data_IF_851895467098
#
_entry.id   IF_851895467098
#
_cell.length_a   1.000
_cell.length_b   1.000
_cell.length_c   1.000
_cell.angle_alpha   90.00
_cell.angle_beta   90.00
_cell.angle_gamma   90.00
#
_symmetry.space_group_name_H-M   'P 1'
#
loop_
_entity.id
_entity.type
_entity.pdbx_description
1 polymer ?
#
# COMPACT_ATOMS: atom_id res chain seq x y z
N UNK A 1 20.73 -1.49 8.66
CA UNK A 1 21.87 -1.56 7.53
C UNK A 1 22.21 -0.54 6.85
N UNK A 2 21.07 0.54 6.54
CA UNK A 2 21.56 1.86 6.21
C UNK A 2 22.50 2.85 6.69
N UNK A 3 22.02 2.73 8.09
CA UNK A 3 23.03 3.41 9.19
C UNK A 3 24.34 2.80 9.38
N UNK A 4 24.35 1.71 8.87
CA UNK A 4 25.44 1.11 9.76
C UNK A 4 26.63 1.19 7.94
N UNK A 5 25.97 1.22 6.64
CA UNK A 5 26.70 1.99 5.85
C UNK A 5 27.44 2.70 5.73
N UNK A 6 26.27 3.76 6.23
CA UNK A 6 26.83 5.06 6.43
C UNK A 6 27.53 5.70 7.35
N UNK A 7 28.39 4.26 8.35
CA UNK A 7 29.42 4.67 9.34
C UNK A 7 28.74 5.24 10.64
N UNK A 8 27.42 5.11 11.08
CA UNK A 8 26.54 6.33 12.03
C UNK A 8 26.33 5.35 12.98
N UNK A 9 26.90 4.95 14.43
CA UNK A 9 26.91 4.38 15.25
C UNK A 9 25.82 4.73 15.99
N UNK A 10 25.05 6.06 16.02
CA UNK A 10 24.12 6.29 16.73
C UNK A 10 22.80 6.02 16.24
N UNK A 11 22.74 6.18 14.69
CA UNK A 11 21.44 5.65 14.40
C UNK A 11 21.85 4.63 14.13
N UNK A 12 22.50 3.20 13.96
CA UNK A 12 22.38 1.90 14.28
C UNK A 12 22.08 1.24 15.52
N UNK A 13 22.86 2.24 16.51
CA UNK A 13 22.29 1.45 18.13
C UNK A 13 20.59 1.87 18.00
N UNK A 14 20.38 3.14 17.85
CA UNK A 14 18.50 3.64 17.50
C UNK A 14 17.49 2.43 17.40
N UNK A 15 18.32 2.20 15.86
CA UNK A 15 17.51 0.82 14.74
C UNK A 15 17.88 -0.23 15.45
N UNK A 16 18.62 -0.92 16.33
CA UNK A 16 18.76 -1.99 16.89
C UNK A 16 17.50 -1.72 17.74
N UNK A 17 17.52 -0.51 19.09
CA UNK A 17 16.57 -0.31 20.16
C UNK A 17 15.52 -0.50 19.78
N UNK A 18 15.00 0.01 18.62
CA UNK A 18 13.86 0.37 18.04
C UNK A 18 13.21 -1.39 17.63
N UNK A 19 14.11 -2.42 17.37
CA UNK A 19 13.29 -3.75 16.97
C UNK A 19 13.41 -4.66 18.77
N UNK A 20 14.80 -4.15 19.48
CA UNK A 20 14.80 -5.23 20.44
C UNK A 20 14.06 -5.02 21.47
N UNK A 21 13.93 -3.62 22.05
CA UNK A 21 12.84 -2.99 23.05
C UNK A 21 11.22 -3.78 23.05
N UNK A 22 10.69 -3.26 22.12
CA UNK A 22 9.53 -4.00 21.87
C UNK A 22 9.41 -5.50 21.61
N UNK A 23 10.22 -6.19 21.35
CA UNK A 23 10.30 -7.72 21.20
C UNK A 23 10.43 -7.82 22.65
N UNK A 24 11.23 -7.21 23.95
CA UNK A 24 11.33 -7.75 25.00
C UNK A 24 10.30 -7.16 25.71
N UNK A 25 9.59 -6.27 25.52
CA UNK A 25 8.67 -5.57 26.05
C UNK A 25 7.36 -6.89 26.31
N UNK A 26 7.00 -7.14 24.56
CA UNK A 26 6.37 -7.73 24.12
C UNK A 26 6.31 -9.39 24.23
N UNK A 27 7.37 -9.70 24.41
CA UNK A 27 8.04 -11.10 24.26
C UNK A 27 7.46 -11.75 23.33
N UNK A 28 7.55 -10.99 22.19
CA UNK A 28 7.65 -11.15 20.53
C UNK A 28 7.65 -9.94 19.50
N UNK A 29 8.14 -10.15 18.64
CA UNK A 29 8.06 -9.46 17.25
C UNK A 29 6.95 -9.01 16.31
N UNK A 30 6.62 -8.18 17.39
CA UNK A 30 5.06 -7.62 16.69
C UNK A 30 5.15 -7.11 15.26
N UNK A 31 4.08 -7.12 14.68
CA UNK A 31 4.32 -6.49 13.04
C UNK A 31 3.66 -5.34 13.40
N UNK A 32 2.98 -4.58 13.81
CA UNK A 32 2.50 -3.26 13.88
C UNK A 32 2.50 -2.87 14.64
N UNK A 33 2.63 -1.26 15.10
CA UNK A 33 2.77 -0.54 16.52
C UNK A 33 2.54 1.11 16.27
N UNK A 34 1.15 1.57 17.12
CA UNK A 34 0.95 2.76 16.96
C UNK A 34 1.88 3.79 17.11
N UNK A 35 2.22 4.85 15.84
CA UNK A 35 3.03 5.72 15.52
C UNK A 35 3.77 6.59 16.91
N UNK A 36 2.60 6.57 17.61
CA UNK A 36 2.95 7.96 18.80
C UNK A 36 3.27 7.20 19.99
N UNK A 37 3.15 5.69 20.45
CA UNK A 37 3.16 5.54 21.91
C UNK A 37 4.57 3.53 21.75
N UNK A 38 4.73 3.49 20.57
CA UNK A 38 5.10 2.67 20.10
C UNK A 38 4.31 1.18 20.71
N UNK A 39 3.19 0.93 20.73
CA UNK A 39 2.76 0.03 21.84
C UNK A 39 1.91 -0.73 20.07
N UNK A 40 1.97 -2.03 20.61
CA UNK A 40 1.12 -2.56 19.53
C UNK A 40 -0.89 -2.60 19.26
N UNK A 41 -1.09 -2.17 21.03
CA UNK A 41 -2.74 -2.17 21.47
C UNK A 41 -2.50 -0.39 20.53
N UNK A 42 -3.71 -1.00 19.93
CA UNK A 42 -4.83 -0.03 19.22
C UNK A 42 -3.93 -0.08 17.61
N UNK A 43 -3.18 -1.08 16.77
CA UNK A 43 -3.06 -1.32 15.71
C UNK A 43 -4.47 -1.94 15.19
N UNK A 44 -5.00 -0.93 13.87
CA UNK A 44 -6.14 -1.94 13.13
C UNK A 44 -5.78 -3.71 12.98
N UNK A 45 -4.63 -4.14 12.29
CA UNK A 45 -4.48 -5.38 12.39
C UNK A 45 -3.05 -5.49 12.62
N UNK A 46 -2.11 -6.82 13.39
CA UNK A 46 -1.35 -7.30 13.69
C UNK A 46 -1.24 -8.73 14.14
N UNK A 47 0.07 -8.73 13.65
CA UNK A 47 0.46 -10.76 14.13
C UNK A 47 1.80 -10.35 15.21
N UNK A 48 1.75 -11.47 16.01
CA UNK A 48 3.08 -12.09 16.86
C UNK A 48 3.86 -12.72 15.89
N UNK A 49 3.71 -13.55 15.16
CA UNK A 49 4.57 -14.34 14.18
C UNK A 49 4.84 -14.28 13.22
N UNK A 50 5.03 -12.42 12.75
CA UNK A 50 5.17 -12.16 11.35
C UNK A 50 6.61 -12.03 10.55
N UNK A 51 6.89 -12.99 9.96
CA UNK A 51 7.81 -13.22 9.27
C UNK A 51 8.78 -12.11 9.23
N UNK A 52 8.66 -11.27 8.55
CA UNK A 52 9.54 -10.06 8.31
C UNK A 52 9.78 -9.72 9.70
N UNK A 53 8.61 -9.43 10.40
CA UNK A 53 9.31 -8.70 11.96
C UNK A 53 10.68 -9.85 12.92
N UNK A 54 10.21 -11.34 12.65
CA UNK A 54 11.43 -11.96 12.97
C UNK A 54 12.50 -11.86 12.17
N UNK A 55 12.50 -11.86 10.97
CA UNK A 55 13.61 -11.77 9.82
C UNK A 55 14.43 -10.66 9.95
N UNK A 56 13.59 -9.31 10.58
CA UNK A 56 14.25 -7.89 11.10
C UNK A 56 15.22 -7.87 12.19
N UNK A 57 14.61 -9.12 13.23
CA UNK A 57 15.14 -9.36 14.71
C UNK A 57 16.53 -10.27 13.91
N UNK A 58 16.36 -11.41 13.53
CA UNK A 58 17.78 -11.93 12.86
C UNK A 58 18.63 -11.40 12.03
N UNK A 59 18.14 -10.71 11.30
CA UNK A 59 19.09 -9.63 10.04
C UNK A 59 20.16 -8.60 11.14
N UNK A 60 20.18 -8.62 12.44
CA UNK A 60 20.47 -7.35 13.33
C UNK A 60 21.72 -8.44 13.58
N UNK A 61 21.80 -9.68 14.01
CA UNK A 61 22.67 -10.87 14.21
C UNK A 61 23.30 -10.82 13.19
N UNK A 62 22.66 -11.25 12.01
CA UNK A 62 23.54 -11.87 10.54
C UNK A 62 24.24 -10.87 9.87
N UNK A 63 23.60 -9.69 9.68
CA UNK A 63 23.86 -8.24 8.77
C UNK A 63 24.11 -7.16 9.29
N UNK A 64 24.12 -7.26 10.55
CA UNK A 64 24.95 -6.19 11.24
C UNK A 64 26.05 -6.37 12.28
N UNK A 65 25.46 -7.20 13.10
CA UNK A 65 26.64 -7.57 13.91
C UNK A 65 28.03 -8.20 13.68
N UNK A 66 27.55 -9.86 12.81
CA UNK A 66 28.32 -10.59 12.09
C UNK A 66 28.55 -9.79 10.35
N UNK A 67 27.75 -8.77 10.02
CA UNK A 67 27.75 -8.05 8.82
C UNK A 67 27.58 -9.48 7.53
N UNK A 68 26.93 -10.05 7.58
CA UNK A 68 27.47 -10.90 6.21
C UNK A 68 26.80 -10.98 5.33
N UNK A 69 27.05 -10.43 4.06
CA UNK A 69 26.67 -10.69 2.51
C UNK A 69 27.09 -11.60 1.81
N UNK A 70 26.05 -12.00 1.13
CA UNK A 70 26.13 -13.11 0.53
C UNK A 70 26.60 -12.05 -1.32
N UNK A 71 27.61 -13.10 -2.00
CA UNK A 71 28.21 -12.52 -3.24
C UNK A 71 28.01 -13.84 -3.65
N UNK A 72 28.44 -13.90 -5.37
CA UNK A 72 28.19 -14.68 -6.45
C UNK A 72 29.22 -16.00 -6.34
N UNK A 73 30.12 -15.78 -5.80
CA UNK A 73 31.38 -16.40 -5.41
C UNK A 73 32.18 -16.64 -3.84
N UNK A 74 31.44 -15.78 -3.36
CA UNK A 74 31.89 -15.57 -1.72
C UNK A 74 30.84 -15.58 -0.65
N UNK A 75 30.91 -15.38 0.46
CA UNK A 75 30.24 -14.58 1.52
C UNK A 75 31.63 -13.89 2.50
N UNK A 76 30.67 -12.67 2.39
CA UNK A 76 31.99 -11.46 3.27
C UNK A 76 31.38 -10.79 4.34
N UNK A 77 31.84 -10.34 5.40
CA UNK A 77 31.84 -10.16 6.32
C UNK A 77 32.20 -8.65 6.33
N UNK A 78 31.52 -7.66 6.93
CA UNK A 78 31.86 -6.25 7.28
C UNK A 78 30.64 -5.64 8.83
N UNK A 79 31.16 -6.36 9.67
CA UNK A 79 30.65 -6.25 10.97
C UNK A 79 30.64 -5.17 11.58
N UNK A 80 29.07 -4.50 12.09
CA UNK A 80 29.39 -3.42 12.81
C UNK A 80 28.81 -3.41 13.85
N UNK A 81 29.15 -3.12 15.00
CA UNK A 81 28.97 -3.65 16.81
C UNK A 81 28.96 -2.10 17.36
N UNK A 82 28.02 -1.34 17.56
CA UNK A 82 27.81 0.02 18.41
C UNK A 82 28.71 -0.38 19.57
N UNK A 83 29.74 0.73 20.49
CA UNK A 83 30.54 0.44 21.47
C UNK A 83 29.61 -0.21 22.88
N UNK A 84 28.51 1.13 22.68
CA UNK A 84 27.49 0.13 23.64
C UNK A 84 26.85 -1.16 24.14
N UNK A 85 27.28 -2.02 22.86
CA UNK A 85 27.17 -4.02 22.53
C UNK A 85 27.90 -4.06 22.58
N UNK A 86 29.64 -3.60 22.65
CA UNK A 86 30.44 -4.38 22.94
C UNK A 86 30.45 -6.23 23.19
N UNK A 87 31.33 -7.00 22.96
CA UNK A 87 31.31 -8.26 23.50
C UNK A 87 31.85 -8.91 22.95
N UNK A 88 31.91 -10.59 22.90
CA UNK A 88 32.16 -11.47 22.24
C UNK A 88 30.58 -12.24 21.72
N UNK A 89 30.60 -12.75 20.70
CA UNK A 89 29.49 -13.95 20.44
C UNK A 89 30.31 -14.41 19.15
N UNK A 90 29.28 -15.53 19.03
CA UNK A 90 29.08 -16.84 18.11
C UNK A 90 28.20 -17.39 17.75
N UNK A 91 27.92 -17.57 16.00
CA UNK A 91 27.17 -17.75 15.21
C UNK A 91 27.47 -19.45 14.86
N UNK A 92 26.85 -20.20 15.77
CA UNK A 92 27.26 -21.94 15.56
C UNK A 92 26.80 -22.80 14.73
N UNK A 93 27.34 -23.45 13.73
CA UNK A 93 26.55 -24.13 12.90
C UNK A 93 25.72 -23.16 11.60
N UNK A 94 26.45 -22.25 11.01
CA UNK A 94 26.22 -21.46 9.76
C UNK A 94 26.34 -22.10 8.82
N UNK A 95 25.28 -22.67 8.38
CA UNK A 95 25.39 -22.86 6.21
C UNK A 95 25.73 -22.23 5.67
N UNK A 96 26.52 -22.63 4.84
CA UNK A 96 27.00 -21.76 4.02
C UNK A 96 27.63 -22.66 2.92
N UNK A 97 26.24 -23.16 1.78
CA UNK A 97 26.65 -24.21 0.70
C UNK A 97 26.82 -25.57 1.10
N UNK A 98 28.13 -26.21 1.09
CA UNK A 98 28.17 -27.68 1.78
C UNK A 98 29.84 -26.86 2.58
N UNK A 99 29.65 -26.02 3.64
CA UNK A 99 30.54 -24.91 4.39
C UNK A 99 29.42 -24.90 4.91
N UNK A 100 29.87 -25.52 6.96
CA UNK A 100 29.80 -25.39 8.31
C UNK A 100 30.60 -24.70 8.82
N UNK A 101 30.28 -23.46 9.16
CA UNK A 101 30.95 -22.36 9.97
C UNK A 101 30.66 -21.92 11.43
N UNK A 102 31.16 -21.69 12.10
CA UNK A 102 31.41 -21.72 13.40
C UNK A 102 32.05 -20.57 13.32
N UNK A 103 31.59 -19.00 13.82
CA UNK A 103 32.12 -18.06 13.70
C UNK A 103 32.24 -17.31 15.56
N UNK A 104 33.34 -16.55 15.77
CA UNK A 104 33.36 -16.15 16.70
C UNK A 104 33.73 -14.84 16.00
N UNK A 105 32.98 -13.50 16.83
CA UNK A 105 33.08 -12.06 17.09
C UNK A 105 33.36 -11.82 18.12
N UNK A 106 34.57 -10.90 18.14
CA UNK A 106 34.68 -9.77 19.39
C UNK A 106 35.17 -8.43 18.93
N UNK A 107 35.02 -7.21 19.99
CA UNK A 107 35.36 -6.28 19.79
C UNK A 107 33.99 -5.48 19.09
N UNK A 108 34.16 -4.09 18.64
CA UNK A 108 33.36 -2.79 18.51
C UNK A 108 33.93 -2.35 17.76
N UNK A 109 33.04 -1.39 17.14
CA UNK A 109 33.19 -0.58 15.82
C UNK A 109 32.60 -1.28 14.11
N UNK A 110 33.44 -0.88 13.26
CA UNK A 110 32.72 -1.39 11.69
C UNK A 110 34.12 -1.47 11.12
N UNK A 111 35.62 -1.78 11.44
CA UNK A 111 36.35 -2.35 10.88
C UNK A 111 37.55 -3.61 11.76
N UNK A 112 37.46 -4.80 10.93
CA UNK A 112 38.22 -5.62 11.52
C UNK A 112 39.57 -5.51 11.49
N UNK A 113 40.19 -5.87 12.53
CA UNK A 113 41.41 -5.75 12.43
C UNK A 113 42.49 -7.07 12.35
N UNK A 114 41.15 -8.49 12.73
CA UNK A 114 41.83 -9.76 12.67
C UNK A 114 40.70 -10.57 11.56
N UNK A 115 40.88 -11.12 11.06
CA UNK A 115 40.15 -12.03 10.29
C UNK A 115 40.67 -13.48 9.97
N UNK A 116 40.32 -14.26 10.56
CA UNK A 116 40.94 -15.87 10.11
C UNK A 116 40.29 -16.38 9.89
N UNK A 117 40.64 -17.88 9.04
CA UNK A 117 40.20 -19.24 8.49
C UNK A 117 41.20 -20.19 9.49
N UNK A 118 40.31 -21.06 10.28
CA UNK A 118 41.33 -22.17 10.97
C UNK A 118 42.47 -21.79 11.52
N UNK A 119 42.24 -20.65 12.24
CA UNK A 119 43.45 -20.48 12.97
C UNK A 119 44.39 -19.61 11.53
N UNK A 120 44.48 -19.32 10.42
CA UNK A 120 45.15 -18.96 9.24
C UNK A 120 44.42 -17.66 9.11
N UNK A 121 45.44 -16.32 9.29
CA UNK A 121 45.17 -15.32 9.05
C UNK A 121 44.82 -14.82 7.08
N UNK A 122 43.79 -14.26 6.71
CA UNK A 122 43.38 -14.13 5.87
C UNK A 122 43.26 -12.18 5.33
N UNK A 123 43.52 -12.16 4.20
CA UNK A 123 43.61 -10.57 4.08
C UNK A 123 42.60 -9.70 3.57
N UNK A 124 41.38 -10.42 2.83
CA UNK A 124 40.25 -10.17 3.15
C UNK A 124 39.26 -10.77 4.01
N UNK A 125 38.05 -10.27 4.44
CA UNK A 125 37.40 -10.87 5.58
C UNK A 125 36.41 -11.72 3.97
N UNK A 126 36.41 -12.65 3.33
CA UNK A 126 35.65 -13.22 2.74
C UNK A 126 35.87 -14.63 3.04
N UNK A 127 34.82 -15.65 2.53
CA UNK A 127 34.95 -16.87 2.33
C UNK A 127 33.89 -17.34 1.06
N UNK A 128 35.37 -18.19 0.19
CA UNK A 128 34.99 -18.64 -1.00
C UNK A 128 33.39 -19.63 -1.22
N UNK A 129 32.72 -19.43 -1.72
CA UNK A 129 31.76 -20.28 -1.90
C UNK A 129 32.08 -21.76 -2.31
N UNK A 130 33.27 -22.24 -2.60
CA UNK A 130 33.56 -23.42 -2.88
C UNK A 130 34.08 -24.10 -1.59
N UNK A 131 34.31 -23.47 -0.38
CA UNK A 131 34.64 -23.94 0.71
C UNK A 131 33.88 -25.49 1.37
N UNK A 132 34.33 -26.24 1.94
CA UNK A 132 33.42 -27.56 1.80
C UNK A 132 33.84 -28.07 3.65
N UNK A 133 32.86 -28.68 4.05
CA UNK A 133 33.45 -29.62 5.41
C UNK A 133 33.14 -28.27 6.51
N UNK A 134 33.59 -28.56 7.79
CA UNK A 134 33.34 -27.90 9.00
C UNK A 134 34.66 -26.68 9.62
N UNK A 135 34.86 -25.92 9.47
CA UNK A 135 35.56 -24.44 9.07
C UNK A 135 35.06 -23.76 10.87
N UNK A 136 35.96 -22.96 11.48
CA UNK A 136 36.62 -22.11 12.22
C UNK A 136 36.86 -20.46 11.81
N UNK A 137 36.01 -19.49 12.08
CA UNK A 137 36.05 -18.46 11.14
C UNK A 137 36.20 -17.46 12.87
N UNK A 138 37.38 -16.68 12.90
CA UNK A 138 37.75 -15.57 14.13
C UNK A 138 37.64 -14.21 13.32
N UNK A 139 36.71 -13.48 14.03
CA UNK A 139 36.63 -12.01 13.31
C UNK A 139 37.14 -11.18 14.85
N UNK A 140 37.89 -9.85 14.72
CA UNK A 140 38.21 -9.59 15.99
C UNK A 140 38.19 -7.87 15.44
N UNK A 141 37.53 -7.16 15.68
CA UNK A 141 37.17 -5.60 15.46
C UNK A 141 38.63 -4.72 15.92
N UNK A 142 38.32 -3.83 15.33
CA UNK A 142 39.54 -2.92 15.82
C UNK A 142 39.21 -1.87 17.56
N UNK A 143 38.57 -1.97 17.71
CA UNK A 143 37.77 -1.45 19.28
C UNK A 143 37.87 0.63 18.41
N UNK A 144 37.53 0.78 17.33
CA UNK A 144 37.24 1.76 17.28
C UNK A 144 36.17 2.36 17.39
N UNK A 145 35.73 3.83 17.81
CA UNK A 145 35.00 4.65 18.53
C UNK A 145 34.29 4.87 16.45
N UNK A 146 32.79 4.45 15.93
CA UNK A 146 31.83 5.02 15.43
C UNK A 146 31.77 6.65 15.46
N UNK A 147 31.66 7.57 14.88
CA UNK A 147 31.08 8.58 15.71
C UNK A 147 29.59 8.65 14.49
N UNK A 148 28.30 9.60 15.52
CA UNK A 148 27.05 9.29 14.87
C UNK A 148 26.09 10.36 14.88
N UNK A 149 25.36 10.96 14.33
CA UNK A 149 24.31 12.14 14.71
C UNK A 149 22.87 11.13 14.23
N UNK A 150 21.95 11.30 15.37
CA UNK A 150 20.42 10.87 15.04
C UNK A 150 20.07 12.33 15.29
N UNK A 151 18.96 12.54 14.32
CA UNK A 151 18.23 13.36 14.09
C UNK A 151 16.56 13.25 14.69
N UNK A 152 15.97 13.03 15.62
CA UNK A 152 14.95 12.96 16.11
C UNK A 152 13.69 13.97 16.12
N UNK A 153 12.84 14.04 14.84
CA UNK A 153 11.68 15.15 14.50
C UNK A 153 10.91 14.29 15.73
N UNK A 154 9.69 15.60 16.02
CA UNK A 154 8.61 14.92 16.66
C UNK A 154 7.86 14.68 16.09
N UNK A 155 7.03 13.99 16.30
CA UNK A 155 5.31 13.53 15.50
C UNK A 155 4.89 14.43 15.35
N UNK A 156 4.04 14.46 14.20
CA UNK A 156 2.71 15.16 13.54
C UNK A 156 2.59 14.73 12.54
N UNK A 157 1.08 14.47 13.21
CA UNK A 157 -0.18 14.14 12.41
C UNK A 157 -0.84 15.28 11.76
N UNK A 158 -1.40 15.40 10.52
CA UNK A 158 -2.21 16.38 10.16
C UNK A 158 -3.13 15.90 10.54
N UNK A 159 -3.97 17.33 10.09
CA UNK A 159 -5.60 17.37 10.52
C UNK A 159 -6.18 16.26 9.16
N UNK A 160 -7.47 16.18 9.94
CA UNK A 160 -8.10 15.11 9.65
C UNK A 160 -8.63 15.66 7.91
N UNK A 161 -9.54 14.44 7.27
CA UNK A 161 -9.39 14.37 5.60
C UNK A 161 -10.69 15.28 5.45
N UNK A 162 -11.20 15.73 4.71
CA UNK A 162 -12.18 16.66 4.36
C UNK A 162 -13.14 15.35 3.64
N UNK A 163 -14.05 15.27 3.81
CA UNK A 163 -15.29 14.32 3.36
C UNK A 163 -16.43 15.44 2.86
N UNK A 164 -16.27 15.91 1.28
CA UNK A 164 -16.98 16.34 0.89
C UNK A 164 -17.90 15.54 -0.46
N UNK A 165 -18.81 16.71 -0.41
CA UNK A 165 -20.41 16.58 -0.86
C UNK A 165 -20.74 17.33 -1.99
N UNK A 166 -21.35 17.17 -3.04
CA UNK A 166 -21.86 17.78 -3.81
C UNK A 166 -22.90 18.39 -3.72
N UNK A 167 -23.50 19.66 -3.35
CA UNK A 167 -25.15 19.83 -3.16
C UNK A 167 -25.40 20.88 -4.49
N UNK A 168 -26.11 20.75 -5.12
CA UNK A 168 -27.08 22.22 -5.91
C UNK A 168 -25.65 22.99 -6.09
N UNK A 169 -24.19 22.25 -6.53
CA UNK A 169 -23.51 23.08 -7.47
C UNK A 169 -22.49 23.65 -6.56
N UNK A 170 -22.92 23.58 -5.27
CA UNK A 170 -21.89 23.82 -4.05
C UNK A 170 -20.97 22.35 -3.68
N UNK A 171 -19.67 22.28 -3.47
CA UNK A 171 -19.08 21.38 -2.83
C UNK A 171 -19.02 22.01 -1.75
N UNK A 172 -19.45 21.08 -0.61
CA UNK A 172 -19.27 21.12 1.28
C UNK A 172 -18.88 20.52 1.67
N UNK A 173 -18.01 20.53 2.62
CA UNK A 173 -17.83 19.19 4.27
C UNK A 173 -17.65 20.30 5.35
N UNK A 174 -17.61 19.24 6.54
CA UNK A 174 -17.73 19.54 8.11
C UNK A 174 -16.46 20.47 8.31
N UNK A 175 -16.77 21.54 8.76
CA UNK A 175 -15.18 21.82 9.92
C UNK A 175 -14.67 21.13 10.43
N UNK A 176 -13.01 20.95 10.22
CA UNK A 176 -12.42 19.81 10.63
C UNK A 176 -11.40 20.68 11.81
N UNK A 177 -11.27 20.07 12.86
CA UNK A 177 -10.82 20.16 14.34
C UNK A 177 -9.55 20.45 13.95
N UNK A 178 -8.14 21.86 14.41
CA UNK A 178 -7.14 22.21 13.81
C UNK A 178 -6.71 22.62 12.98
N UNK A 179 -8.13 22.71 11.66
CA UNK A 179 -7.81 23.13 10.21
C UNK A 179 -8.07 24.57 10.44
N UNK A 180 -7.23 25.52 9.77
CA UNK A 180 -7.19 27.16 9.49
C UNK A 180 -8.11 27.56 8.01
N UNK A 181 -7.51 26.88 6.94
CA UNK A 181 -8.17 26.77 5.63
C UNK A 181 -8.00 25.07 5.41
N UNK A 182 -8.53 25.55 3.51
CA UNK A 182 -8.97 24.84 2.55
C UNK A 182 -8.08 24.78 1.65
N UNK A 183 -7.37 24.15 1.04
CA UNK A 183 -6.69 24.01 -0.25
C UNK A 183 -8.19 23.35 -1.09
N UNK A 184 -8.68 24.06 -2.40
CA UNK A 184 -9.31 22.80 -3.20
C UNK A 184 -8.44 22.77 -4.47
N UNK A 185 -8.51 21.17 -4.72
CA UNK A 185 -7.65 21.11 -5.69
C UNK A 185 -9.11 20.94 -7.13
N UNK A 186 -8.64 21.11 -8.77
CA UNK A 186 -9.16 21.02 -9.93
C UNK A 186 -8.24 20.23 -11.10
N UNK A 187 -8.60 18.70 -11.07
CA UNK A 187 -7.57 17.83 -11.95
C UNK A 187 -6.26 17.82 -11.20
N UNK A 188 -6.67 17.81 -10.18
CA UNK A 188 -5.21 17.88 -9.87
C UNK A 188 -4.26 18.53 -9.28
N UNK A 189 -4.35 20.11 -9.51
CA UNK A 189 -3.54 21.24 -9.42
C UNK A 189 -4.77 22.10 -8.63
N UNK A 190 -3.64 22.62 -7.81
CA UNK A 190 -4.23 24.42 -7.23
C UNK A 190 -4.99 24.64 -7.60
N UNK A 191 -6.26 24.64 -6.92
CA UNK A 191 -7.34 26.01 -7.76
C UNK A 191 -7.41 27.11 -6.86
N UNK A 192 -7.39 26.71 -5.44
CA UNK A 192 -7.37 27.98 -4.74
C UNK A 192 -7.53 27.73 -3.20
N UNK A 193 -7.30 28.93 -2.15
CA UNK A 193 -7.07 28.58 -0.51
C UNK A 193 -8.76 29.50 -0.49
N UNK A 194 -9.80 28.64 0.63
CA UNK A 194 -9.99 28.99 1.14
C UNK A 194 -10.51 28.58 2.44
N UNK A 195 -11.25 29.93 3.24
CA UNK A 195 -11.50 29.35 4.81
C UNK A 195 -13.04 29.02 5.36
N UNK A 196 -13.64 28.85 4.25
CA UNK A 196 -14.96 28.67 4.20
C UNK A 196 -15.15 26.72 4.33
N UNK A 197 -16.54 26.72 4.72
CA UNK A 197 -16.44 25.16 4.15
C UNK A 197 -17.37 24.63 3.44
N UNK A 198 -17.96 25.66 2.38
CA UNK A 198 -17.91 25.51 0.83
C UNK A 198 -18.10 26.66 -0.19
N UNK A 199 -17.75 26.29 -1.16
CA UNK A 199 -17.73 26.33 -2.51
C UNK A 199 -18.58 26.05 -3.70
N UNK A 200 -18.86 27.12 -3.97
CA UNK A 200 -19.75 27.59 -5.82
C UNK A 200 -18.70 27.23 -6.36
N UNK A 201 -19.40 25.95 -7.24
CA UNK A 201 -17.85 25.33 -8.23
C UNK A 201 -19.05 25.48 -9.77
N UNK A 202 -18.37 25.37 -11.16
CA UNK A 202 -18.71 25.72 -12.06
C UNK A 202 -18.86 24.06 -12.70
N UNK A 203 -20.30 24.49 -12.98
CA UNK A 203 -20.67 22.87 -13.84
C UNK A 203 -21.12 22.71 -14.90
N UNK A 204 -19.87 24.20 -15.74
CA UNK A 204 -20.30 23.74 -17.14
C UNK A 204 -19.45 23.03 -17.84
N UNK A 205 -18.40 22.16 -17.45
CA UNK A 205 -17.21 21.58 -17.88
C UNK A 205 -17.01 20.61 -16.89
N UNK A 206 -16.51 19.60 -17.47
CA UNK A 206 -15.89 18.18 -16.27
C UNK A 206 -15.03 19.55 -16.07
N UNK A 207 -14.77 18.74 -14.56
CA UNK A 207 -13.79 18.91 -13.58
C UNK A 207 -13.55 17.84 -12.42
N UNK A 208 -12.32 17.04 -11.87
CA UNK A 208 -12.43 16.73 -10.59
C UNK A 208 -12.26 17.32 -9.42
N UNK A 209 -12.46 17.66 -8.65
CA UNK A 209 -12.59 18.34 -7.56
C UNK A 209 -11.83 17.63 -6.00
N UNK A 210 -11.35 18.11 -5.21
CA UNK A 210 -10.78 17.41 -4.22
C UNK A 210 -10.46 18.89 -3.23
N UNK A 211 -10.60 18.27 -1.87
CA UNK A 211 -10.49 19.35 -0.47
C UNK A 211 -9.16 19.29 0.20
N UNK A 212 -8.27 19.59 0.49
CA UNK A 212 -7.32 19.46 2.03
C UNK A 212 -7.54 20.35 2.89
N UNK A 213 -7.71 19.98 3.93
CA UNK A 213 -7.14 20.57 5.01
C UNK A 213 -6.08 21.38 5.60
N UNK A 214 -5.96 22.46 5.47
CA UNK A 214 -4.29 22.84 6.21
C UNK A 214 -4.26 23.21 7.65
N UNK A 215 -3.97 23.41 8.34
CA UNK A 215 -3.87 23.39 9.49
C UNK A 215 -2.54 24.65 9.80
N UNK A 216 -2.62 24.98 10.89
CA UNK A 216 -2.01 26.48 11.33
C UNK A 216 -0.82 26.50 10.48
N UNK A 217 0.04 25.60 10.49
CA UNK A 217 1.73 25.40 10.07
C UNK A 217 1.61 25.16 8.19
N UNK A 218 0.41 25.39 8.08
CA UNK A 218 0.09 24.82 6.53
C UNK A 218 0.41 23.43 6.06
N UNK A 219 0.67 22.31 6.93
CA UNK A 219 0.96 21.28 6.30
C UNK A 219 -0.79 20.52 6.08
N UNK A 220 -1.05 20.06 4.93
CA UNK A 220 -2.01 19.42 4.55
C UNK A 220 -2.76 18.25 4.71
N UNK A 221 -4.23 18.18 5.40
CA UNK A 221 -4.51 16.46 4.81
C UNK A 221 -3.99 15.93 4.02
N UNK A 222 -4.49 14.51 4.19
CA UNK A 222 -4.93 13.93 2.76
C UNK A 222 -6.05 14.49 1.65
N UNK A 223 -6.11 14.67 0.71
CA UNK A 223 -7.14 14.94 -0.15
C UNK A 223 -8.19 14.09 0.04
N UNK A 224 -9.61 14.65 -0.06
CA UNK A 224 -10.84 14.42 -0.15
C UNK A 224 -11.09 13.36 -0.91
N UNK A 225 -12.31 12.38 -0.99
CA UNK A 225 -12.70 11.91 -2.47
C UNK A 225 -12.46 12.55 -3.62
N UNK A 226 -12.35 12.21 -4.47
CA UNK A 226 -13.06 13.40 -5.73
C UNK A 226 -13.82 13.15 -6.13
N UNK A 227 -14.16 14.78 -6.50
CA UNK A 227 -15.98 14.64 -6.67
C UNK A 227 -15.82 15.66 -7.90
N UNK A 228 -16.52 14.28 -9.06
CA UNK A 228 -16.78 14.14 -10.37
C UNK A 228 -17.89 15.60 -10.88
N UNK A 229 -17.61 16.90 -11.36
CA UNK A 229 -18.60 17.52 -11.66
C UNK A 229 -18.98 17.59 -13.48
N UNK A 230 -19.96 17.77 -13.45
CA UNK A 230 -20.09 17.83 -15.37
C UNK A 230 -21.53 18.11 -15.52
N UNK A 231 -21.42 18.77 -16.47
CA UNK A 231 -22.88 19.11 -17.01
C UNK A 231 -23.28 17.79 -17.13
N UNK A 232 -24.95 17.69 -16.90
CA UNK A 232 -25.90 16.35 -17.08
C UNK A 232 -26.07 15.77 -18.55
N UNK A 233 -25.64 16.89 -19.50
CA UNK A 233 -26.15 16.70 -20.74
C UNK A 233 -24.82 15.22 -21.51
N UNK A 234 -23.55 15.23 -20.48
CA UNK A 234 -22.37 14.69 -21.08
C UNK A 234 -22.95 13.04 -19.96
N UNK A 235 -23.71 12.91 -19.53
CA UNK A 235 -23.88 11.72 -18.86
C UNK A 235 -24.58 10.95 -19.30
N UNK A 236 -24.34 9.92 -20.03
CA UNK A 236 -25.22 8.30 -20.00
C UNK A 236 -24.94 7.39 -19.41
N UNK A 237 -25.96 6.97 -18.76
CA UNK A 237 -26.31 6.20 -17.87
C UNK A 237 -26.80 4.86 -18.12
N UNK A 238 -26.57 3.64 -18.08
CA UNK A 238 -27.70 2.73 -18.40
C UNK A 238 -27.40 1.47 -16.83
N UNK A 239 -28.83 1.06 -17.02
CA UNK A 239 -29.14 -0.16 -15.74
C UNK A 239 -28.89 -1.56 -16.02
N UNK A 240 -27.90 -2.03 -15.18
CA UNK A 240 -27.65 -3.37 -15.76
C UNK A 240 -28.22 -4.18 -16.05
N UNK A 241 -29.87 -3.99 -15.26
CA UNK A 241 -30.64 -5.25 -15.23
C UNK A 241 -31.43 -5.05 -16.83
N UNK A 242 -31.56 -4.04 -17.26
CA UNK A 242 -31.80 -4.25 -19.01
C UNK A 242 -31.01 -5.02 -19.97
N UNK A 243 -29.76 -5.56 -19.55
CA UNK A 243 -28.82 -6.13 -20.31
C UNK A 243 -28.58 -7.92 -19.59
N UNK A 244 -29.12 -8.22 -18.99
CA UNK A 244 -28.65 -9.34 -18.17
C UNK A 244 -30.33 -9.67 -17.11
N UNK A 245 -30.18 -11.23 -16.65
CA UNK A 245 -31.07 -11.21 -15.28
C UNK A 245 -30.90 -10.43 -14.22
N UNK A 246 -31.93 -10.11 -13.47
CA UNK A 246 -31.37 -9.20 -12.00
C UNK A 246 -31.01 -10.24 -11.38
N UNK A 247 -30.39 -10.16 -10.33
CA UNK A 247 -30.19 -10.98 -9.08
C UNK A 247 -31.63 -11.06 -8.54
N UNK A 248 -32.07 -11.88 -7.60
CA UNK A 248 -33.30 -11.54 -6.51
C UNK A 248 -32.85 -11.40 -5.41
N UNK A 249 -31.75 -11.03 -4.83
CA UNK A 249 -30.98 -10.56 -3.73
C UNK A 249 -32.25 -9.33 -3.13
N UNK A 250 -32.48 -8.93 -1.76
CA UNK A 250 -33.28 -7.94 -1.66
C UNK A 250 -32.20 -6.34 -1.08
N UNK A 251 -31.89 -5.66 -1.73
CA UNK A 251 -31.42 -4.59 -1.03
C UNK A 251 -32.32 -3.70 -1.65
N UNK A 252 -31.40 -2.29 -1.00
CA UNK A 252 -31.97 -1.16 -1.13
C UNK A 252 -31.09 0.04 -1.52
N UNK A 253 -31.40 1.10 -1.91
CA UNK A 253 -30.89 2.29 -2.96
C UNK A 253 -30.10 2.32 -4.34
N UNK A 254 -30.68 1.40 -4.83
CA UNK A 254 -30.49 0.37 -6.01
C UNK A 254 -31.04 1.60 -6.85
N UNK A 255 -30.72 1.71 -8.20
CA UNK A 255 -31.86 2.68 -9.25
C UNK A 255 -32.25 1.45 -10.04
N UNK A 256 -33.50 2.53 -11.02
CA UNK A 256 -34.37 1.71 -11.89
C UNK A 256 -34.97 0.38 -11.24
N UNK A 257 -35.03 -1.22 -11.66
CA UNK A 257 -35.86 -1.95 -11.27
C UNK A 257 -35.01 -3.15 -10.88
N UNK A 258 -33.81 -3.56 -10.64
CA UNK A 258 -33.16 -4.07 -9.93
C UNK A 258 -31.93 -3.95 -10.35
N UNK A 259 -30.80 -4.69 -9.97
CA UNK A 259 -29.29 -4.71 -10.26
C UNK A 259 -28.77 -6.17 -10.53
N UNK A 260 -27.57 -6.37 -10.91
CA UNK A 260 -26.92 -7.57 -11.13
C UNK A 260 -25.91 -8.17 -10.51
N UNK A 261 -25.87 -9.11 -10.51
CA UNK A 261 -25.00 -9.92 -9.56
C UNK A 261 -23.86 -10.45 -10.61
N UNK A 262 -22.53 -10.32 -10.78
CA UNK A 262 -21.68 -10.32 -11.36
C UNK A 262 -20.29 -11.82 -10.01
N UNK A 263 -20.04 -12.53 -10.32
CA UNK A 263 -19.47 -13.62 -9.61
C UNK A 263 -18.90 -14.30 -10.37
N UNK A 264 -17.87 -15.54 -9.71
CA UNK A 264 -17.89 -16.76 -10.16
C UNK A 264 -18.63 -17.85 -11.57
N UNK A 265 -19.77 -17.73 -11.17
CA UNK A 265 -20.72 -18.23 -11.59
C UNK A 265 -21.93 -17.34 -12.04
N UNK A 266 -22.04 -16.21 -11.47
CA UNK A 266 -23.18 -15.68 -12.25
C UNK A 266 -22.60 -14.53 -12.78
N UNK A 267 -23.15 -14.27 -14.38
CA UNK A 267 -22.62 -13.64 -15.02
C UNK A 267 -21.00 -13.19 -15.22
N UNK A 268 -19.94 -14.37 -15.18
CA UNK A 268 -18.46 -14.25 -15.26
C UNK A 268 -18.39 -12.78 -16.79
N UNK A 269 -19.15 -12.84 -17.39
CA UNK A 269 -19.64 -11.97 -18.72
C UNK A 269 -20.47 -10.75 -18.72
N UNK A 270 -20.04 -9.75 -18.69
CA UNK A 270 -21.22 -8.74 -18.81
C UNK A 270 -21.49 -7.92 -19.54
N UNK A 271 -22.51 -7.82 -20.76
CA UNK A 271 -22.12 -7.30 -22.38
C UNK A 271 -23.26 -6.06 -22.25
N UNK A 272 -22.52 -5.16 -22.36
CA UNK A 272 -23.66 -3.65 -22.09
C UNK A 272 -23.58 -3.07 -23.74
N UNK A 273 -24.71 -2.86 -23.94
CA UNK A 273 -24.64 -2.07 -25.28
C UNK A 273 -24.92 -0.74 -25.12
N UNK A 274 -24.52 0.14 -25.66
CA UNK A 274 -24.08 1.25 -25.72
C UNK A 274 -24.21 2.45 -27.24
N UNK A 275 -25.32 3.66 -27.24
CA UNK A 275 -25.06 4.26 -28.04
C UNK A 275 -24.33 5.37 -27.84
N UNK A 276 -23.76 6.11 -28.89
CA UNK A 276 -22.54 6.88 -28.90
C UNK A 276 -23.19 8.08 -29.61
N UNK A 277 -23.49 9.51 -29.20
CA UNK A 277 -23.88 10.56 -30.08
C UNK A 277 -23.17 11.44 -30.75
N UNK A 278 -22.09 11.37 -30.03
CA UNK A 278 -20.78 12.25 -30.05
C UNK A 278 -19.64 11.74 -29.66
N UNK A 279 -18.65 11.47 -30.79
CA UNK A 279 -17.23 11.22 -30.45
C UNK A 279 -16.69 11.65 -29.72
N UNK A 280 -15.97 11.06 -28.83
CA UNK A 280 -14.95 11.78 -27.52
C UNK A 280 -14.33 11.04 -26.57
N UNK A 281 -13.79 11.35 -25.91
CA UNK A 281 -13.14 10.46 -24.44
C UNK A 281 -14.31 10.28 -23.28
N UNK A 282 -14.18 9.00 -22.97
CA UNK A 282 -15.39 8.94 -22.14
C UNK A 282 -15.06 8.39 -20.71
N UNK A 283 -15.16 9.11 -20.02
CA UNK A 283 -14.95 8.05 -18.41
C UNK A 283 -15.62 7.04 -18.10
N UNK A 284 -15.46 6.20 -18.16
CA UNK A 284 -16.32 4.57 -17.61
C UNK A 284 -16.38 4.57 -16.56
N UNK A 285 -17.25 4.49 -15.37
CA UNK A 285 -17.38 3.55 -14.39
C UNK A 285 -18.96 3.20 -13.66
N UNK A 286 -18.25 2.03 -13.19
CA UNK A 286 -19.84 1.61 -12.08
C UNK A 286 -20.54 1.49 -11.27
N UNK A 287 -21.85 1.83 -10.99
CA UNK A 287 -22.06 2.03 -9.54
C UNK A 287 -22.38 0.76 -9.11
N UNK A 288 -21.88 0.30 -7.63
CA UNK A 288 -21.61 -1.01 -7.24
C UNK A 288 -21.28 -1.11 -6.17
N UNK A 289 -21.95 -2.74 -5.63
CA UNK A 289 -22.06 -2.82 -3.88
C UNK A 289 -21.06 -4.49 -3.88
N UNK A 290 -20.47 -4.37 -2.92
CA UNK A 290 -19.78 -5.60 -2.67
C UNK A 290 -19.30 -5.57 -0.91
N UNK A 291 -20.27 -6.07 -0.78
CA UNK A 291 -20.99 -6.84 1.15
C UNK A 291 -19.90 -7.76 1.28
N UNK A 292 -19.07 -8.27 1.09
CA UNK A 292 -17.71 -9.62 1.49
C UNK A 292 -17.34 -9.92 2.42
N UNK A 293 -16.86 -8.15 2.83
CA UNK A 293 -16.00 -8.25 3.92
C UNK A 293 -15.85 -6.61 4.10
N UNK A 294 -14.68 -6.81 5.32
CA UNK A 294 -14.22 -5.14 5.61
C UNK A 294 -13.14 -4.77 4.32
N UNK A 295 -13.19 -3.28 4.07
CA UNK A 295 -12.28 -2.55 3.22
C UNK A 295 -11.17 -3.36 3.20
N UNK A 296 -10.51 -3.28 4.09
CA UNK A 296 -9.09 -3.14 4.85
C UNK A 296 -8.21 -4.81 4.93
N UNK A 297 -9.02 -5.64 4.48
CA UNK A 297 -8.56 -7.38 4.81
C UNK A 297 -9.56 -8.29 3.85
N UNK A 298 -9.19 -9.30 3.98
CA UNK A 298 -9.86 -11.08 3.59
C UNK A 298 -9.81 -10.67 1.81
N UNK A 299 -8.98 -10.00 1.10
CA UNK A 299 -8.79 -10.07 -0.15
C UNK A 299 -9.95 -10.10 -1.33
N UNK A 300 -10.78 -10.39 -0.99
CA UNK A 300 -12.29 -10.65 -1.68
C UNK A 300 -13.06 -8.93 -2.80
N UNK A 301 -11.88 -8.29 -2.85
CA UNK A 301 -12.18 -7.38 -4.17
C UNK A 301 -12.72 -8.19 -5.10
N UNK A 302 -13.70 -7.86 -5.93
CA UNK A 302 -14.16 -7.99 -7.48
C UNK A 302 -13.64 -7.39 -7.92
N UNK A 303 -12.56 -7.90 -9.08
CA UNK A 303 -12.48 -7.40 -10.23
C UNK A 303 -12.70 -8.18 -11.83
N UNK A 304 -12.46 -7.22 -12.51
CA UNK A 304 -13.26 -7.39 -13.88
C UNK A 304 -12.18 -6.70 -14.85
N UNK A 305 -11.77 -7.35 -16.01
CA UNK A 305 -11.15 -6.47 -17.39
C UNK A 305 -12.47 -5.77 -18.01
N UNK A 306 -12.38 -4.39 -18.32
CA UNK A 306 -13.12 -3.92 -19.16
C UNK A 306 -12.92 -3.56 -20.65
N UNK A 307 -13.71 -4.09 -21.45
CA UNK A 307 -13.29 -4.18 -22.81
C UNK A 307 -14.31 -3.40 -23.77
N UNK A 308 -13.75 -2.35 -24.98
CA UNK A 308 -15.28 -2.20 -25.49
C UNK A 308 -14.76 -2.68 -27.11
N UNK A 309 -15.71 -3.01 -28.01
CA UNK A 309 -15.60 -3.66 -29.39
C UNK A 309 -14.64 -4.84 -29.30
N UNK A 310 -14.42 -5.44 -28.41
CA UNK A 310 -13.27 -6.70 -28.23
C UNK A 310 -11.72 -6.09 -27.64
N UNK A 311 -11.58 -4.55 -27.87
CA UNK A 311 -10.16 -4.03 -27.51
C UNK A 311 -10.33 -3.65 -25.60
N UNK A 312 -9.04 -4.52 -25.12
CA UNK A 312 -8.89 -3.99 -23.62
C UNK A 312 -9.29 -2.37 -23.54
N UNK A 313 -9.61 -2.09 -22.54
CA UNK A 313 -9.94 -0.92 -21.79
C UNK A 313 -9.63 -0.50 -20.78
N UNK A 314 -9.18 -1.48 -19.84
CA UNK A 314 -8.71 -1.28 -18.31
C UNK A 314 -8.77 -2.07 -17.82
N UNK A 315 -9.03 -2.59 -16.27
CA UNK A 315 -9.62 -2.97 -14.74
C UNK A 315 -10.01 -2.12 -14.00
N UNK A 316 -11.42 -3.03 -14.14
CA UNK A 316 -12.70 -2.55 -12.95
C UNK A 316 -12.23 -3.10 -11.82
N UNK A 317 -12.05 -2.22 -10.95
CA UNK A 317 -11.97 -2.85 -9.28
C UNK A 317 -12.93 -2.41 -8.41
N UNK A 318 -13.36 -3.44 -7.78
CA UNK A 318 -14.78 -2.98 -6.70
C UNK A 318 -14.65 -3.85 -5.22
N UNK A 319 -13.74 -3.01 -4.62
CA UNK A 319 -13.45 -3.59 -3.12
C UNK A 319 -14.84 -3.82 -2.26
N UNK A 320 -14.38 -4.31 -1.17
CA UNK A 320 -15.38 -4.69 -0.93
C UNK A 320 -15.98 -3.35 0.38
N UNK A 321 -16.96 -3.04 0.69
CA UNK A 321 -17.99 -1.68 1.31
C UNK A 321 -18.28 -1.48 3.07
N UNK A 322 -18.38 -3.04 3.22
CA UNK A 322 -18.73 -3.98 4.59
C UNK A 322 -19.11 -4.82 4.37
N UNK A 323 -18.98 -5.60 5.92
CA UNK A 323 -19.22 -6.64 5.89
C UNK A 323 -20.90 -7.08 6.33
N UNK A 324 -21.33 -7.35 5.14
CA UNK A 324 -22.70 -7.70 5.07
C UNK A 324 -23.68 -6.65 4.95
N UNK A 325 -22.62 -5.58 4.45
CA UNK A 325 -23.27 -4.06 3.52
C UNK A 325 -23.33 -4.48 2.52
N UNK A 326 -24.33 -4.87 1.93
CA UNK A 326 -24.99 -4.98 0.90
C UNK A 326 -25.63 -3.50 0.15
N UNK A 327 -26.43 -2.73 1.03
CA UNK A 327 -27.42 -1.67 0.45
C UNK A 327 -25.92 -0.45 0.48
N UNK A 328 -24.79 -0.88 0.71
CA UNK A 328 -23.81 0.33 0.63
C UNK A 328 -23.06 0.33 -1.08
N UNK A 329 -23.83 1.46 -1.53
CA UNK A 329 -23.36 1.45 -2.82
C UNK A 329 -22.25 2.92 -3.21
N UNK A 330 -21.49 2.33 -4.44
CA UNK A 330 -20.15 3.25 -4.62
C UNK A 330 -19.51 3.18 -6.00
N UNK A 331 -18.98 4.04 -6.62
CA UNK A 331 -18.56 3.58 -7.74
C UNK A 331 -17.01 3.32 -7.58
N UNK A 332 -16.90 2.87 -8.85
CA UNK A 332 -15.77 1.88 -8.98
C UNK A 332 -14.59 3.05 -9.95
N UNK A 333 -13.63 2.89 -9.67
CA UNK A 333 -12.40 3.69 -10.79
C UNK A 333 -12.87 3.94 -11.85
N UNK A 334 -12.50 5.02 -12.94
CA UNK A 334 -12.61 5.47 -14.13
C UNK A 334 -11.82 4.50 -15.09
N UNK A 335 -12.07 4.53 -16.15
CA UNK A 335 -11.50 3.82 -17.70
C UNK A 335 -11.97 4.61 -18.31
N UNK A 336 -10.65 5.55 -19.07
CA UNK A 336 -11.19 6.66 -19.78
C UNK A 336 -10.85 6.07 -21.01
N UNK A 337 -11.99 5.98 -22.42
CA UNK A 337 -11.75 4.99 -23.33
C UNK A 337 -12.33 6.50 -24.45
N UNK A 338 -11.93 6.10 -25.69
CA UNK A 338 -11.99 6.53 -27.05
C UNK A 338 -12.73 6.24 -27.42
N UNK A 339 -14.24 7.19 -28.04
CA UNK A 339 -15.41 6.60 -28.46
C UNK A 339 -15.70 7.09 -29.78
N UNK A 340 -16.75 6.66 -30.92
CA UNK A 340 -16.58 7.33 -31.86
C UNK A 340 -18.20 7.26 -32.24
N UNK A 341 -19.09 7.85 -32.81
CA UNK A 341 -20.10 8.10 -32.47
C UNK A 341 -20.65 7.21 -33.62
N UNK A 342 -21.95 5.65 -32.60
CA UNK A 342 -22.42 4.85 -33.03
C UNK A 342 -23.17 4.06 -31.82
N UNK A 343 -22.96 2.79 -32.38
CA UNK A 343 -23.00 1.84 -31.43
C UNK A 343 -21.88 0.89 -31.22
N UNK A 344 -21.52 0.68 -30.15
CA UNK A 344 -20.40 -0.04 -29.01
C UNK A 344 -20.97 -1.23 -28.05
N UNK A 345 -20.42 -1.86 -27.91
CA UNK A 345 -20.22 -2.93 -26.62
C UNK A 345 -19.12 -3.08 -26.06
N UNK A 346 -19.87 -2.72 -24.17
CA UNK A 346 -18.96 -2.82 -23.02
C UNK A 346 -19.19 -3.66 -22.59
N UNK A 347 -18.17 -4.92 -22.19
CA UNK A 347 -17.59 -5.98 -22.02
C UNK A 347 -16.90 -6.19 -20.81
N UNK A 348 -17.87 -6.17 -19.96
CA UNK A 348 -16.78 -6.38 -18.33
C UNK A 348 -16.81 -8.07 -18.10
N UNK A 349 -15.75 -8.36 -17.66
CA UNK A 349 -15.36 -9.81 -17.95
C UNK A 349 -14.17 -10.60 -16.45
N UNK A 350 -14.64 -11.64 -16.06
CA UNK A 350 -13.90 -12.09 -14.71
C UNK A 350 -12.81 -12.96 -15.87
N UNK A 351 -12.05 -12.73 -16.53
CA UNK A 351 -10.36 -13.28 -17.33
C UNK A 351 -10.03 -13.71 -15.77
N UNK A 352 -8.41 -14.85 -16.55
CA UNK A 352 -7.64 -15.54 -15.74
C UNK A 352 -7.13 -14.22 -14.60
N UNK A 353 -6.31 -13.20 -15.50
CA UNK A 353 -5.82 -12.32 -15.01
C UNK A 353 -6.35 -11.15 -13.66
N UNK A 354 -7.87 -11.77 -13.76
CA UNK A 354 -8.47 -10.81 -12.52
C UNK A 354 -9.19 -11.73 -11.26
N UNK A 355 -8.39 -12.81 -11.27
CA UNK A 355 -8.62 -13.63 -10.10
C UNK A 355 -7.91 -12.87 -8.79
N UNK A 356 -8.06 -12.64 -8.05
CA UNK A 356 -8.02 -12.18 -6.57
C UNK A 356 -7.41 -13.14 -5.83
N UNK A 357 -6.79 -12.53 -4.51
CA UNK A 357 -6.07 -13.38 -3.22
C UNK A 357 -6.74 -13.88 -3.06
N UNK A 358 -8.04 -14.14 -2.81
CA UNK A 358 -8.77 -14.79 -1.62
C UNK A 358 -9.13 -16.16 -2.38
N UNK A 359 -8.94 -16.15 -4.24
CA UNK A 359 -9.26 -17.39 -4.81
C UNK A 359 -10.45 -17.71 -4.96
N UNK A 360 -11.37 -17.52 -3.96
CA UNK A 360 -12.85 -18.44 -3.88
C UNK A 360 -13.94 -17.06 -4.33
N UNK A 361 -13.95 -15.89 -3.81
CA UNK A 361 -15.00 -15.03 -3.28
C UNK A 361 -14.54 -13.91 -4.33
N UNK A 362 -14.90 -13.92 -6.03
CA UNK A 362 -14.98 -12.62 -6.21
C UNK A 362 -16.66 -11.84 -6.98
N UNK A 363 -17.36 -11.89 -5.92
CA UNK A 363 -18.66 -11.14 -6.17
C UNK A 363 -18.73 -9.64 -5.93
N UNK A 364 -19.76 -9.15 -6.67
CA UNK A 364 -19.83 -7.54 -6.43
C UNK A 364 -21.63 -7.90 -7.18
N UNK A 365 -22.44 -6.91 -6.79
CA UNK A 365 -23.81 -6.17 -7.22
C UNK A 365 -23.16 -5.02 -8.38
N UNK A 366 -23.82 -5.10 -9.40
CA UNK A 366 -23.75 -3.85 -10.68
C UNK A 366 -24.97 -3.12 -10.70
N UNK A 367 -25.15 -2.17 -10.20
CA UNK A 367 -26.39 -1.39 -10.50
C UNK A 367 -26.54 -0.81 -12.19
N UNK A 368 -25.40 0.21 -12.15
CA UNK A 368 -25.48 0.90 -13.85
C UNK A 368 -24.02 1.07 -14.27
N UNK A 369 -23.81 1.35 -15.45
CA UNK A 369 -22.66 1.85 -15.66
C UNK A 369 -22.66 3.67 -16.27
N UNK A 370 -22.07 4.40 -15.66
CA UNK A 370 -21.97 5.45 -16.34
C UNK A 370 -21.33 5.45 -17.56
N UNK A 371 -20.74 6.32 -18.44
CA UNK A 371 -20.28 7.02 -19.53
C UNK A 371 -20.22 8.78 -19.11
N UNK A 372 -19.14 9.37 -19.03
CA UNK A 372 -19.17 10.68 -18.97
C UNK A 372 -18.47 11.18 -19.51
N UNK A 373 -18.25 11.90 -20.91
CA UNK A 373 -17.74 12.33 -21.98
C UNK A 373 -17.23 13.92 -21.37
N UNK A 374 -15.79 13.45 -20.97
CA UNK A 374 -14.89 14.29 -20.26
C UNK A 374 -14.07 15.16 -21.72
N UNK A 375 -14.23 14.63 -22.95
CA UNK A 375 -13.25 15.72 -24.24
C UNK A 375 -13.96 15.52 -25.28
#
# INVERSE_FOLDING_TARGET
>A
MAAAKAGNEAAVLQAISSVYRPATLFLTNKENFVNSTGDFAGTQINSSNMLWSLSGNIAIVYKIFFGIQYEENAISFHPFVPQALAGIRELNHFKYREADLNIEESGYGDKIELFTLDGVKLNEPQIPASLQGHHKIKIVLHDDHVDGKKEITRDYTTVETPLVTLDKGYLRWPKIEGAVNYQLLKDGKNLSVVSKTSVLINKAQFGEYQVLALDKYAVPSFASEPVDVFPENCLLKIEAEKNTQPSTMQLSGFSGTGFVEISRTANPVLSIPVQIDHAGTYAINFRYSNGNGPVNTENKCAIRSLSVDRTFSGVVVLPQRGKGEWSNWGFTNEVHVKLKKGKHILKLELAGANANMNGEINQAMIDYVRLIKIF
#
